data_IF_359975842079
#
_entry.id   IF_359975842079
#
_cell.length_a   1.000
_cell.length_b   1.000
_cell.length_c   1.000
_cell.angle_alpha   90.00
_cell.angle_beta   90.00
_cell.angle_gamma   90.00
#
_symmetry.space_group_name_H-M   'P 1'
#
loop_
_entity.id
_entity.type
_entity.pdbx_description
1 polymer ?
#
# COMPACT_ATOMS: atom_id res chain seq x y z
N UNK A 1 14.43 -6.41 -22.77
CA UNK A 1 13.59 -5.03 -22.90
C UNK A 1 12.58 -4.82 -22.92
N UNK A 2 12.30 -3.29 -22.18
CA UNK A 2 10.81 -3.30 -21.40
C UNK A 2 10.11 -2.73 -22.52
N UNK A 3 8.99 -3.43 -23.63
CA UNK A 3 8.30 -2.27 -24.01
C UNK A 3 7.39 -1.54 -23.27
N UNK A 4 7.72 -0.56 -23.54
CA UNK A 4 7.04 0.82 -23.07
C UNK A 4 5.32 0.19 -23.39
N UNK A 5 4.19 -0.42 -22.11
CA UNK A 5 3.02 -0.68 -22.92
C UNK A 5 2.78 0.96 -22.78
N UNK A 6 1.50 1.05 -24.33
CA UNK A 6 1.10 2.53 -24.39
C UNK A 6 -0.28 2.20 -23.82
N UNK A 7 -0.67 2.13 -22.15
CA UNK A 7 -1.84 1.87 -21.76
C UNK A 7 -1.98 3.78 -21.59
N UNK A 8 -3.13 4.14 -22.00
CA UNK A 8 -4.09 5.51 -21.83
C UNK A 8 -3.77 5.86 -19.78
N UNK A 9 -3.22 7.14 -20.16
CA UNK A 9 -2.82 7.67 -18.89
C UNK A 9 -4.38 7.98 -18.02
N UNK A 10 -5.41 8.63 -18.82
CA UNK A 10 -6.54 8.64 -18.64
C UNK A 10 -7.73 7.42 -18.55
N UNK A 11 -7.56 6.18 -18.61
CA UNK A 11 -7.74 5.13 -18.36
C UNK A 11 -8.46 4.72 -16.54
N UNK A 12 -9.30 4.25 -16.16
CA UNK A 12 -10.11 4.98 -14.69
C UNK A 12 -10.00 3.28 -14.14
N UNK A 13 -9.07 2.76 -13.70
CA UNK A 13 -8.75 1.29 -13.29
C UNK A 13 -9.79 1.83 -11.83
N UNK A 14 -9.42 2.82 -10.93
CA UNK A 14 -10.26 2.67 -9.55
C UNK A 14 -11.63 2.90 -9.72
N UNK A 15 -12.26 3.51 -10.24
CA UNK A 15 -13.78 3.42 -10.82
C UNK A 15 -14.83 2.27 -11.92
N UNK A 16 -13.44 1.69 -11.89
CA UNK A 16 -14.03 -0.28 -12.63
C UNK A 16 -13.75 -1.01 -11.34
N UNK A 17 -12.55 -1.09 -10.77
CA UNK A 17 -12.76 -2.26 -9.52
C UNK A 17 -12.55 -1.46 -8.12
N UNK A 18 -13.04 -1.97 -6.96
CA UNK A 18 -13.79 -3.37 -7.21
C UNK A 18 -15.17 -3.40 -7.50
N UNK A 19 -15.95 -1.62 -8.27
CA UNK A 19 -17.43 -1.68 -8.05
C UNK A 19 -17.93 -3.19 -9.21
N UNK A 20 -17.73 -2.54 -10.42
CA UNK A 20 -18.49 -3.04 -11.99
C UNK A 20 -17.91 -4.36 -11.66
N UNK A 21 -17.11 -5.42 -11.07
CA UNK A 21 -16.65 -6.49 -10.99
C UNK A 21 -17.24 -7.26 -9.67
N UNK A 22 -17.60 -6.78 -8.67
CA UNK A 22 -18.31 -7.19 -7.87
C UNK A 22 -19.83 -7.03 -7.80
N UNK A 23 -20.06 -6.25 -8.58
CA UNK A 23 -21.78 -6.41 -9.44
C UNK A 23 -21.73 -7.39 -10.52
N UNK A 24 -21.00 -8.03 -11.31
CA UNK A 24 -20.77 -8.46 -12.51
C UNK A 24 -21.06 -9.89 -11.80
N UNK A 25 -20.20 -10.55 -10.92
CA UNK A 25 -20.03 -11.33 -9.88
C UNK A 25 -21.23 -11.81 -9.30
N UNK A 26 -22.22 -10.92 -8.62
CA UNK A 26 -23.28 -10.46 -7.69
C UNK A 26 -24.58 -10.95 -8.73
N UNK A 27 -24.49 -10.33 -9.77
CA UNK A 27 -25.09 -11.02 -11.30
C UNK A 27 -24.75 -12.39 -11.61
N UNK A 28 -23.81 -12.70 -11.86
CA UNK A 28 -24.00 -14.02 -11.80
C UNK A 28 -24.26 -14.77 -10.97
N UNK A 29 -24.27 -14.70 -9.82
CA UNK A 29 -24.52 -15.87 -9.01
C UNK A 29 -26.45 -15.93 -8.02
N UNK A 30 -26.82 -14.53 -9.30
CA UNK A 30 -28.30 -14.25 -9.15
C UNK A 30 -28.93 -14.76 -10.60
N UNK A 31 -28.14 -15.63 -10.95
CA UNK A 31 -28.66 -16.28 -12.10
C UNK A 31 -29.89 -17.13 -12.11
N UNK A 32 -29.54 -18.39 -10.81
CA UNK A 32 -30.23 -19.63 -11.03
C UNK A 32 -31.84 -19.00 -10.64
N UNK A 33 -32.38 -17.54 -9.93
CA UNK A 33 -33.97 -17.65 -9.56
C UNK A 33 -34.70 -16.57 -10.43
N UNK A 34 -34.02 -16.00 -11.35
CA UNK A 34 -34.88 -14.86 -11.84
C UNK A 34 -34.34 -15.41 -13.80
N UNK A 35 -33.79 -16.17 -13.73
CA UNK A 35 -33.42 -16.03 -15.41
C UNK A 35 -33.93 -17.01 -16.17
N UNK A 36 -35.06 -17.25 -16.40
CA UNK A 36 -35.91 -18.05 -17.33
C UNK A 36 -36.55 -17.41 -18.27
N UNK A 37 -36.20 -15.88 -18.06
CA UNK A 37 -36.70 -14.61 -19.24
C UNK A 37 -35.84 -14.67 -20.30
N UNK A 38 -34.97 -14.75 -20.10
CA UNK A 38 -33.64 -14.47 -21.69
C UNK A 38 -34.39 -15.61 -22.31
N UNK A 39 -35.09 -15.60 -23.41
CA UNK A 39 -35.46 -16.81 -24.53
C UNK A 39 -34.41 -17.17 -25.09
N UNK A 40 -33.71 -18.06 -25.19
CA UNK A 40 -32.50 -19.06 -25.48
C UNK A 40 -32.13 -19.10 -26.62
N UNK A 41 -34.10 -18.76 -27.33
CA UNK A 41 -33.78 -18.18 -28.94
C UNK A 41 -32.54 -16.77 -29.16
N UNK A 42 -32.50 -15.69 -28.02
CA UNK A 42 -31.94 -14.91 -28.18
C UNK A 42 -30.13 -14.68 -28.10
N UNK A 43 -30.01 -16.10 -27.31
CA UNK A 43 -28.82 -16.39 -27.02
C UNK A 43 -28.08 -17.40 -28.00
N UNK A 44 -29.27 -18.12 -28.80
CA UNK A 44 -28.64 -18.87 -30.14
C UNK A 44 -28.53 -17.83 -31.21
N UNK A 45 -29.63 -17.04 -31.42
CA UNK A 45 -29.35 -16.19 -32.18
C UNK A 45 -27.77 -15.40 -32.56
N UNK A 46 -27.46 -14.39 -31.19
CA UNK A 46 -26.32 -13.86 -30.81
C UNK A 46 -24.93 -14.99 -31.03
N UNK A 47 -25.26 -16.75 -31.11
CA UNK A 47 -24.36 -17.10 -31.33
C UNK A 47 -24.12 -17.79 -32.58
N UNK A 48 -25.05 -17.75 -33.42
CA UNK A 48 -25.05 -18.13 -35.21
C UNK A 48 -24.57 -16.72 -35.52
N UNK A 49 -24.58 -15.54 -35.42
CA UNK A 49 -23.91 -13.98 -35.74
C UNK A 49 -22.89 -14.18 -35.35
N UNK A 50 -22.00 -14.72 -34.39
CA UNK A 50 -20.64 -14.94 -33.93
C UNK A 50 -20.12 -15.73 -34.70
N UNK A 51 -20.87 -16.83 -35.60
CA UNK A 51 -20.06 -18.02 -36.07
C UNK A 51 -20.18 -19.63 -35.03
N UNK A 52 -18.83 -19.87 -35.15
CA UNK A 52 -18.79 -21.19 -34.71
C UNK A 52 -17.84 -21.00 -33.32
N UNK A 53 -18.41 -21.01 -32.13
CA UNK A 53 -17.68 -21.37 -30.98
C UNK A 53 -18.09 -22.34 -30.73
N UNK A 54 -17.05 -22.85 -29.28
CA UNK A 54 -16.89 -23.71 -28.99
C UNK A 54 -17.62 -23.96 -27.35
N UNK A 55 -18.12 -25.55 -27.17
CA UNK A 55 -18.76 -25.72 -25.55
C UNK A 55 -19.92 -24.75 -25.64
N UNK A 56 -21.31 -24.83 -26.54
CA UNK A 56 -22.14 -24.29 -26.46
C UNK A 56 -22.81 -23.96 -25.44
N UNK A 57 -23.23 -25.15 -24.07
CA UNK A 57 -23.33 -24.50 -22.90
C UNK A 57 -22.78 -23.43 -22.41
N UNK A 58 -21.27 -23.59 -22.32
CA UNK A 58 -21.16 -22.16 -21.69
C UNK A 58 -20.91 -20.86 -22.02
N UNK A 59 -21.22 -21.10 -23.58
CA UNK A 59 -21.28 -19.78 -24.50
C UNK A 59 -23.18 -19.13 -24.04
N UNK A 60 -23.90 -20.43 -24.14
CA UNK A 60 -25.30 -19.87 -23.30
C UNK A 60 -25.59 -19.33 -22.00
N UNK A 61 -24.46 -19.40 -21.03
CA UNK A 61 -24.65 -19.08 -19.82
C UNK A 61 -24.11 -17.80 -19.50
N UNK A 62 -22.59 -17.37 -20.40
CA UNK A 62 -22.08 -15.76 -20.34
C UNK A 62 -22.59 -15.69 -21.54
N UNK A 63 -23.30 -15.61 -22.37
CA UNK A 63 -24.34 -14.68 -22.98
C UNK A 63 -25.30 -14.09 -22.47
N UNK A 64 -26.24 -15.28 -21.82
CA UNK A 64 -26.97 -14.74 -20.41
C UNK A 64 -26.76 -14.14 -19.85
N UNK A 65 -25.49 -14.30 -19.44
CA UNK A 65 -24.92 -12.94 -18.28
C UNK A 65 -24.71 -11.44 -18.35
N UNK A 66 -24.15 -11.85 -19.66
CA UNK A 66 -23.73 -10.74 -20.06
C UNK A 66 -24.96 -9.33 -20.27
N UNK A 67 -25.49 -9.69 -21.25
CA UNK A 67 -26.69 -9.63 -21.18
C UNK A 67 -27.36 -8.82 -19.72
N UNK A 68 -27.87 -9.56 -18.81
CA UNK A 68 -28.24 -9.19 -17.73
C UNK A 68 -27.20 -8.10 -16.97
N UNK A 69 -26.59 -8.22 -17.46
CA UNK A 69 -25.07 -7.04 -16.99
C UNK A 69 -25.31 -6.15 -17.69
N UNK A 70 -25.50 -5.88 -18.85
CA UNK A 70 -26.03 -4.69 -19.56
C UNK A 70 -27.06 -3.75 -18.91
N UNK A 71 -27.90 -4.88 -18.83
CA UNK A 71 -29.18 -4.38 -17.89
C UNK A 71 -29.28 -3.66 -16.80
N UNK A 72 -27.92 -4.31 -15.91
CA UNK A 72 -27.92 -3.77 -14.54
C UNK A 72 -26.96 -2.78 -15.05
N UNK A 73 -26.14 -2.40 -15.77
CA UNK A 73 -25.52 -1.00 -16.81
C UNK A 73 -26.40 0.06 -16.98
N UNK A 74 -27.88 -0.46 -17.14
CA UNK A 74 -28.56 0.30 -17.74
C UNK A 74 -29.22 0.88 -16.80
N UNK A 75 -29.56 0.28 -15.16
CA UNK A 75 -30.37 0.25 -14.19
C UNK A 75 -29.56 1.28 -13.08
N UNK A 76 -27.90 1.26 -13.26
CA UNK A 76 -27.70 2.00 -12.48
C UNK A 76 -27.69 3.44 -12.55
N UNK A 77 -28.11 4.43 -11.11
CA UNK A 77 -28.97 5.76 -11.52
C UNK A 77 -27.25 7.10 -11.94
N UNK A 78 -26.41 6.28 -11.77
CA UNK A 78 -25.02 7.71 -11.91
C UNK A 78 -24.68 7.06 -13.08
N UNK A 79 -25.04 8.19 -14.23
CA UNK A 79 -24.29 8.31 -15.43
C UNK A 79 -22.64 8.04 -15.68
N UNK A 80 -22.14 8.94 -14.15
CA UNK A 80 -20.56 8.95 -13.59
C UNK A 80 -20.41 7.05 -13.96
N UNK A 81 -21.05 6.14 -13.52
CA UNK A 81 -20.55 4.73 -13.79
C UNK A 81 -20.71 3.94 -14.70
N UNK A 82 -21.74 4.34 -15.93
CA UNK A 82 -22.16 3.78 -16.85
C UNK A 82 -20.85 3.50 -18.07
N UNK A 83 -19.66 4.16 -17.80
CA UNK A 83 -18.33 3.83 -18.72
C UNK A 83 -17.36 3.06 -18.64
N UNK A 84 -17.55 3.34 -16.96
CA UNK A 84 -16.58 2.12 -16.51
C UNK A 84 -17.32 0.78 -16.72
N UNK A 85 -17.85 1.09 -16.29
CA UNK A 85 -18.99 -0.51 -16.37
C UNK A 85 -19.06 -1.42 -17.72
N UNK A 86 -19.62 -0.43 -18.91
CA UNK A 86 -19.16 -0.61 -20.31
C UNK A 86 -17.57 -1.14 -20.36
N UNK A 87 -16.54 -0.37 -19.84
CA UNK A 87 -14.73 -0.96 -20.50
C UNK A 87 -15.03 -2.12 -19.83
N UNK A 88 -15.56 -2.81 -18.75
CA UNK A 88 -15.47 -3.96 -18.14
C UNK A 88 -16.36 -4.91 -18.58
N UNK A 89 -17.66 -5.00 -18.92
CA UNK A 89 -18.65 -5.39 -19.46
C UNK A 89 -17.31 -6.05 -21.12
N UNK A 90 -17.02 -5.06 -21.92
CA UNK A 90 -15.99 -4.98 -22.63
C UNK A 90 -14.88 -6.01 -22.96
N UNK A 91 -14.14 -5.81 -21.66
CA UNK A 91 -12.97 -6.99 -20.78
C UNK A 91 -13.71 -8.48 -20.81
N UNK A 92 -14.98 -8.56 -19.74
CA UNK A 92 -15.93 -10.05 -20.09
C UNK A 92 -15.95 -10.33 -21.34
N UNK A 93 -16.60 -9.55 -22.24
CA UNK A 93 -17.15 -10.12 -23.25
C UNK A 93 -15.62 -10.38 -24.22
N UNK A 94 -14.51 -9.31 -24.52
CA UNK A 94 -13.17 -10.15 -24.85
C UNK A 94 -12.57 -11.68 -24.72
N UNK A 95 -13.20 -12.03 -22.84
CA UNK A 95 -12.80 -12.98 -22.24
C UNK A 95 -13.37 -14.08 -22.78
N UNK A 96 -14.71 -13.85 -22.74
CA UNK A 96 -15.59 -14.95 -22.85
C UNK A 96 -15.39 -15.22 -24.71
N UNK A 97 -14.89 -14.42 -25.65
CA UNK A 97 -14.69 -15.35 -26.85
C UNK A 97 -13.93 -15.61 -26.98
N UNK A 98 -12.53 -15.12 -26.23
CA UNK A 98 -11.55 -16.19 -26.30
C UNK A 98 -11.29 -17.55 -25.66
N UNK A 99 -12.18 -17.64 -24.35
CA UNK A 99 -12.44 -18.72 -23.87
C UNK A 99 -13.20 -20.48 -24.85
N UNK A 100 -13.78 -19.51 -25.67
CA UNK A 100 -14.61 -20.15 -26.34
C UNK A 100 -14.43 -20.35 -27.30
N UNK A 101 -13.29 -19.32 -27.77
CA UNK A 101 -12.49 -20.04 -29.41
C UNK A 101 -13.99 -19.84 -30.34
N UNK A 102 -14.23 -18.82 -30.10
CA UNK A 102 -15.28 -18.57 -31.07
C UNK A 102 -14.65 -17.79 -32.05
N UNK A 103 -15.24 -18.00 -33.61
CA UNK A 103 -14.71 -17.59 -34.97
C UNK A 103 -13.98 -15.99 -34.64
N UNK A 104 -15.56 -15.27 -34.38
CA UNK A 104 -15.35 -13.56 -34.34
C UNK A 104 -14.73 -13.49 -32.89
N UNK A 105 -13.75 -13.00 -32.98
CA UNK A 105 -12.92 -12.46 -31.70
C UNK A 105 -12.88 -10.89 -31.50
N UNK A 106 -13.32 -10.37 -32.25
CA UNK A 106 -13.75 -8.63 -31.85
C UNK A 106 -14.90 -7.90 -31.15
N UNK A 107 -14.82 -8.10 -29.92
CA UNK A 107 -15.59 -7.64 -29.27
C UNK A 107 -16.25 -6.36 -29.53
N UNK A 108 -16.14 -5.67 -30.30
CA UNK A 108 -16.58 -4.41 -30.83
C UNK A 108 -18.12 -5.39 -31.92
N UNK A 109 -17.60 -5.90 -32.46
CA UNK A 109 -18.43 -6.67 -33.35
C UNK A 109 -19.30 -7.39 -32.40
N UNK A 110 -18.80 -8.21 -31.45
CA UNK A 110 -19.70 -9.10 -30.75
C UNK A 110 -20.86 -8.28 -30.12
N UNK A 111 -20.39 -7.06 -29.43
CA UNK A 111 -21.11 -5.99 -28.80
C UNK A 111 -22.23 -5.75 -29.77
N UNK A 112 -22.08 -5.05 -31.05
CA UNK A 112 -22.48 -4.80 -32.43
C UNK A 112 -23.96 -5.89 -32.09
N UNK A 113 -23.61 -7.31 -32.36
CA UNK A 113 -24.65 -8.47 -32.54
C UNK A 113 -25.41 -8.56 -31.02
N UNK A 114 -24.69 -8.53 -30.33
CA UNK A 114 -25.67 -8.55 -29.04
C UNK A 114 -27.01 -7.33 -28.95
N UNK A 115 -26.37 -6.18 -28.93
CA UNK A 115 -27.17 -4.63 -28.88
C UNK A 115 -28.41 -4.81 -30.28
N UNK A 116 -27.82 -5.73 -31.32
CA UNK A 116 -29.12 -5.43 -32.54
C UNK A 116 -30.06 -6.72 -32.07
N UNK A 117 -29.60 -7.84 -31.52
CA UNK A 117 -30.65 -8.85 -31.09
C UNK A 117 -31.43 -8.42 -29.87
N UNK A 118 -30.63 -7.23 -28.88
CA UNK A 118 -31.72 -6.97 -27.99
C UNK A 118 -32.73 -5.98 -28.47
N UNK A 119 -32.77 -5.36 -29.57
CA UNK A 119 -33.60 -4.61 -29.92
C UNK A 119 -35.20 -5.77 -29.85
N UNK A 120 -36.44 -4.82 -29.85
CA UNK A 120 -37.82 -5.87 -28.91
C UNK A 120 -37.49 -7.02 -28.52
N UNK A 121 -36.80 -7.20 -27.48
CA UNK A 121 -36.24 -7.99 -26.26
C UNK A 121 -37.44 -7.53 -25.39
N UNK A 122 -36.89 -8.06 -24.03
CA UNK A 122 -37.82 -7.68 -22.59
C UNK A 122 -35.93 -6.93 -22.29
N UNK A 123 -35.09 -6.88 -23.07
CA UNK A 123 -33.59 -5.92 -22.58
C UNK A 123 -33.46 -4.70 -23.48
N UNK A 124 -34.10 -4.50 -24.28
CA UNK A 124 -35.05 -3.35 -25.10
C UNK A 124 -34.29 -1.97 -24.52
N UNK A 125 -34.48 -1.48 -23.05
CA UNK A 125 -33.53 -0.36 -22.25
C UNK A 125 -32.05 -0.57 -22.54
N UNK A 126 -31.49 -1.66 -22.04
CA UNK A 126 -30.09 -2.25 -22.67
C UNK A 126 -29.82 -1.72 -23.85
N UNK A 127 -30.16 -1.50 -24.70
CA UNK A 127 -29.48 -0.82 -26.34
C UNK A 127 -29.13 0.21 -26.20
N UNK A 128 -27.67 0.37 -26.79
CA UNK A 128 -26.74 0.93 -27.25
C UNK A 128 -26.54 1.52 -25.55
N UNK A 129 -26.38 0.98 -24.66
CA UNK A 129 -26.04 1.77 -23.03
C UNK A 129 -24.02 1.48 -23.24
N UNK A 130 -23.70 1.18 -23.49
CA UNK A 130 -21.98 1.37 -23.83
C UNK A 130 -21.85 1.75 -25.26
N UNK A 131 -22.23 2.00 -26.26
CA UNK A 131 -22.32 2.29 -27.54
C UNK A 131 -20.73 3.54 -28.01
N UNK A 132 -20.74 4.33 -26.76
CA UNK A 132 -20.21 5.70 -26.96
C UNK A 132 -18.91 5.56 -25.77
N UNK A 133 -18.98 4.59 -25.19
CA UNK A 133 -17.42 4.13 -24.51
C UNK A 133 -17.15 2.66 -24.82
N UNK A 134 -17.47 1.86 -26.08
CA UNK A 134 -17.14 0.93 -26.44
C UNK A 134 -15.76 0.52 -27.08
N UNK A 135 -14.28 1.19 -26.47
CA UNK A 135 -13.19 0.76 -27.05
C UNK A 135 -12.68 -0.07 -26.76
N UNK A 136 -11.86 -0.48 -28.32
CA UNK A 136 -11.11 -1.59 -28.42
C UNK A 136 -10.04 -1.95 -27.63
N UNK A 137 -10.35 -3.24 -26.64
CA UNK A 137 -9.36 -3.34 -25.59
C UNK A 137 -7.91 -3.97 -26.43
N UNK A 138 -7.17 -2.80 -26.76
CA UNK A 138 -5.47 -3.40 -26.68
C UNK A 138 -4.85 -4.16 -26.14
N UNK A 139 -4.43 -5.54 -26.58
CA UNK A 139 -4.20 -6.48 -25.64
C UNK A 139 -3.37 -6.32 -24.20
N UNK A 140 -2.49 -5.26 -24.30
CA UNK A 140 -1.49 -5.07 -23.26
C UNK A 140 -2.28 -4.98 -22.08
N UNK A 141 -3.80 -3.93 -22.51
CA UNK A 141 -4.55 -3.68 -21.34
C UNK A 141 -5.90 -4.74 -20.80
N UNK A 142 -6.23 -5.02 -22.15
CA UNK A 142 -6.75 -6.42 -21.71
C UNK A 142 -6.06 -7.31 -20.27
N UNK A 143 -4.68 -7.50 -20.85
CA UNK A 143 -4.08 -8.47 -19.79
C UNK A 143 -3.72 -7.77 -18.67
N UNK A 144 -4.03 -6.57 -18.38
CA UNK A 144 -3.53 -6.05 -17.38
C UNK A 144 -5.00 -5.92 -16.13
N UNK A 145 -6.06 -5.48 -17.43
CA UNK A 145 -7.68 -6.13 -16.69
C UNK A 145 -7.73 -7.40 -16.25
N UNK A 146 -7.26 -8.43 -17.01
CA UNK A 146 -6.95 -9.54 -16.58
C UNK A 146 -6.40 -9.77 -15.20
N UNK A 147 -5.36 -9.41 -15.44
CA UNK A 147 -4.33 -9.65 -13.68
C UNK A 147 -5.22 -9.32 -12.91
N UNK A 148 -5.72 -8.09 -12.64
CA UNK A 148 -6.46 -7.07 -11.97
C UNK A 148 -8.01 -7.74 -11.78
N UNK A 149 -8.83 -8.47 -12.65
CA UNK A 149 -9.78 -8.90 -12.12
C UNK A 149 -9.41 -10.60 -11.35
N UNK A 150 -8.45 -11.08 -12.00
CA UNK A 150 -7.36 -12.19 -11.03
C UNK A 150 -7.57 -11.69 -9.69
N UNK A 151 -6.67 -10.75 -9.58
CA UNK A 151 -6.34 -10.34 -7.93
C UNK A 151 -7.73 -10.23 -6.97
N UNK A 152 -8.71 -9.39 -7.75
CA UNK A 152 -9.53 -9.28 -6.58
C UNK A 152 -10.58 -10.37 -6.32
N UNK A 153 -10.58 -11.30 -7.39
CA UNK A 153 -11.23 -12.75 -7.27
C UNK A 153 -10.64 -13.54 -6.65
N UNK A 154 -9.37 -13.56 -6.40
CA UNK A 154 -8.44 -14.45 -5.54
C UNK A 154 -8.37 -13.83 -3.86
N UNK A 155 -8.85 -12.37 -3.48
CA UNK A 155 -9.46 -11.57 -2.76
C UNK A 155 -10.81 -11.93 -2.02
N UNK A 156 -11.63 -11.74 -3.18
CA UNK A 156 -13.30 -11.77 -2.63
C UNK A 156 -13.18 -13.31 -1.86
N UNK A 157 -12.54 -14.53 -2.28
CA UNK A 157 -12.90 -15.73 -1.95
C UNK A 157 -12.03 -16.44 -0.51
N UNK A 158 -11.49 -15.03 0.33
CA UNK A 158 -10.83 -14.94 1.42
C UNK A 158 -11.56 -14.08 2.44
N UNK A 159 -12.12 -14.79 3.39
CA UNK A 159 -12.54 -13.89 4.65
C UNK A 159 -11.28 -12.92 5.75
N UNK A 160 -10.13 -13.44 5.55
CA UNK A 160 -9.50 -12.52 6.59
C UNK A 160 -8.33 -11.73 5.40
N UNK A 161 -8.97 -11.80 4.29
CA UNK A 161 -7.54 -10.51 4.08
C UNK A 161 -6.76 -11.27 3.17
N UNK A 162 -5.30 -10.25 2.64
CA UNK A 162 -4.12 -10.70 2.05
C UNK A 162 -2.97 -11.40 2.57
N UNK A 163 -3.15 -12.25 3.40
CA UNK A 163 -1.99 -12.76 4.28
C UNK A 163 -0.94 -13.10 3.15
N UNK A 164 0.84 -12.79 3.95
CA UNK A 164 1.85 -13.36 2.89
C UNK A 164 1.77 -14.45 2.72
N UNK A 165 2.51 -14.46 1.24
CA UNK A 165 2.63 -15.67 0.61
C UNK A 165 1.42 -16.21 -0.18
N UNK A 166 -0.07 -15.74 0.29
CA UNK A 166 -1.35 -15.85 -0.21
C UNK A 166 -0.82 -15.94 -1.69
N UNK A 167 -2.04 -16.75 -2.88
CA UNK A 167 -1.74 -16.50 -4.19
C UNK A 167 -2.92 -14.84 -3.78
N UNK A 168 -3.58 -14.24 -3.86
CA UNK A 168 -3.81 -13.09 -3.87
C UNK A 168 -2.64 -12.13 -4.09
N UNK A 169 -1.83 -11.87 -2.71
CA UNK A 169 -0.31 -11.43 -2.17
C UNK A 169 0.55 -11.58 -3.22
N UNK A 170 0.75 -13.12 -3.65
CA UNK A 170 1.47 -13.19 -5.45
C UNK A 170 1.03 -12.71 -6.43
N UNK A 171 -0.27 -12.30 -6.92
CA UNK A 171 -1.15 -11.49 -7.81
C UNK A 171 -0.93 -10.37 -8.09
N UNK A 172 -1.01 -9.61 -6.65
CA UNK A 172 -0.61 -8.26 -6.58
C UNK A 172 1.05 -7.69 -6.76
N UNK A 173 1.43 -8.46 -5.83
CA UNK A 173 2.98 -8.55 -6.25
C UNK A 173 3.61 -8.59 -8.15
N UNK A 174 3.31 -9.88 -8.35
CA UNK A 174 3.17 -9.87 -9.85
C UNK A 174 2.55 -8.58 -10.62
N UNK A 175 1.96 -8.28 -10.31
CA UNK A 175 0.88 -6.58 -10.76
C UNK A 175 1.98 -5.54 -10.96
N UNK A 176 2.33 -5.66 -9.35
CA UNK A 176 3.39 -4.45 -8.83
C UNK A 176 5.20 -4.49 -10.15
N UNK A 177 5.41 -5.79 -10.38
CA UNK A 177 6.75 -5.64 -11.00
C UNK A 177 6.13 -5.55 -12.50
N UNK A 178 5.34 -6.07 -12.97
CA UNK A 178 5.02 -5.71 -14.33
C UNK A 178 4.41 -4.38 -14.91
N UNK A 179 3.60 -3.99 -14.02
CA UNK A 179 2.78 -2.88 -14.29
C UNK A 179 3.52 -1.25 -13.62
N UNK A 180 4.61 -1.92 -12.71
CA UNK A 180 4.38 -0.73 -11.44
C UNK A 180 5.12 0.48 -12.28
N UNK A 181 5.49 0.70 -13.62
CA UNK A 181 6.12 1.23 -14.15
C UNK A 181 4.94 2.26 -15.08
N UNK A 182 3.83 1.64 -14.82
CA UNK A 182 3.05 2.14 -15.72
C UNK A 182 2.54 4.03 -15.39
N UNK A 183 2.38 5.10 -16.40
CA UNK A 183 2.12 6.30 -16.21
C UNK A 183 0.75 6.87 -15.90
N UNK A 184 -0.04 5.95 -15.24
CA UNK A 184 -1.62 5.68 -15.14
C UNK A 184 -1.95 5.76 -13.60
N UNK A 185 -2.22 7.16 -13.15
CA UNK A 185 -2.70 7.49 -11.76
C UNK A 185 -3.64 6.47 -11.01
N UNK A 186 -4.65 6.62 -11.93
CA UNK A 186 -5.99 5.40 -11.33
C UNK A 186 -5.24 4.23 -10.83
N UNK A 187 -4.24 4.12 -11.81
CA UNK A 187 -3.96 2.80 -11.76
C UNK A 187 -3.40 2.20 -9.95
N UNK A 188 -2.34 3.18 -9.86
CA UNK A 188 -1.27 3.30 -8.76
C UNK A 188 -2.21 3.43 -7.50
N UNK A 189 -3.46 4.40 -7.24
CA UNK A 189 -4.38 4.95 -6.66
C UNK A 189 -5.42 3.60 -6.26
N UNK A 190 -5.69 2.78 -7.48
CA UNK A 190 -6.53 1.66 -7.35
C UNK A 190 -5.16 0.58 -6.13
N UNK A 191 -3.82 0.31 -7.07
CA UNK A 191 -3.32 -0.66 -5.91
C UNK A 191 -3.10 0.03 -5.07
N UNK A 192 -3.01 1.10 -4.53
CA UNK A 192 -2.42 1.81 -3.06
C UNK A 192 -3.61 1.22 -2.02
N UNK A 193 -5.43 1.68 -2.57
CA UNK A 193 -6.27 1.23 -1.85
C UNK A 193 -6.12 0.27 -1.52
N UNK A 194 -6.12 -0.97 -2.71
CA UNK A 194 -5.71 -2.41 -3.01
C UNK A 194 -4.99 -2.47 -1.38
N UNK A 195 -4.06 -2.58 -1.38
CA UNK A 195 -2.86 -2.81 -0.68
C UNK A 195 -3.28 -2.25 0.77
N UNK A 196 -3.83 -1.09 0.83
CA UNK A 196 -4.08 -0.38 2.26
C UNK A 196 -5.26 -1.44 2.94
N UNK A 197 -6.28 -1.62 2.46
CA UNK A 197 -7.69 -2.06 2.76
C UNK A 197 -7.45 -3.44 2.46
N UNK A 198 -6.86 -4.21 2.52
CA UNK A 198 -6.82 -5.62 2.09
C UNK A 198 -5.57 -5.92 2.26
N UNK A 199 -4.22 -5.78 2.77
CA UNK A 199 -2.94 -6.37 3.50
C UNK A 199 -3.10 -6.08 4.58
N UNK A 200 -3.13 -7.81 5.35
CA UNK A 200 -3.08 -7.61 6.79
C UNK A 200 -1.85 -6.83 7.43
N UNK A 201 -0.82 -7.51 6.62
CA UNK A 201 0.88 -7.08 7.06
C UNK A 201 1.42 -5.91 6.91
N UNK A 202 0.53 -5.22 6.53
CA UNK A 202 1.13 -3.31 6.12
C UNK A 202 0.90 -2.95 6.89
N UNK A 203 -0.08 -2.66 8.28
CA UNK A 203 -0.48 -2.17 9.40
C UNK A 203 1.12 -2.25 9.86
N UNK A 204 1.66 -3.41 10.22
CA UNK A 204 2.73 -3.54 11.09
C UNK A 204 4.34 -3.14 10.25
N UNK A 205 4.05 -3.27 8.94
CA UNK A 205 5.29 -2.47 7.97
C UNK A 205 4.88 -1.02 8.23
N UNK A 206 4.00 -0.61 7.99
CA UNK A 206 3.79 1.20 7.77
C UNK A 206 4.26 1.58 9.31
N UNK A 207 3.78 0.91 10.44
CA UNK A 207 4.02 1.49 11.88
C UNK A 207 5.32 1.23 11.52
N UNK A 208 5.93 0.53 10.92
CA UNK A 208 7.65 0.03 11.86
C UNK A 208 8.37 1.50 10.72
N UNK A 209 7.76 1.66 9.25
CA UNK A 209 8.54 2.63 8.70
C UNK A 209 8.27 3.75 9.19
N UNK A 210 6.74 4.54 10.37
CA UNK A 210 6.91 5.51 10.76
C UNK A 210 7.72 5.58 12.18
N UNK A 211 7.84 4.51 12.65
CA UNK A 211 8.84 4.32 13.53
C UNK A 211 10.22 4.35 12.69
N UNK A 212 10.71 4.22 11.89
CA UNK A 212 12.09 4.34 11.04
C UNK A 212 12.12 5.51 10.90
N UNK A 213 11.26 6.25 9.90
CA UNK A 213 11.14 7.69 9.81
C UNK A 213 11.53 9.02 11.03
N UNK A 214 10.42 8.37 12.10
CA UNK A 214 10.93 9.09 13.28
C UNK A 214 12.35 8.73 14.08
N UNK A 215 12.53 7.50 13.72
CA UNK A 215 14.18 7.02 14.17
C UNK A 215 15.08 8.35 13.27
N UNK A 216 15.14 8.09 12.34
CA UNK A 216 15.59 8.40 11.34
C UNK A 216 15.61 10.24 11.28
N UNK A 217 14.72 10.69 11.73
CA UNK A 217 14.51 12.21 11.76
C UNK A 217 15.21 12.73 13.35
N UNK A 218 15.26 11.66 14.64
CA UNK A 218 15.36 11.92 15.57
C UNK A 218 16.86 12.07 15.17
N UNK A 219 17.78 10.63 14.71
CA UNK A 219 19.09 10.62 14.47
C UNK A 219 19.68 11.99 13.53
N UNK A 220 18.70 12.32 12.90
CA UNK A 220 19.33 13.43 12.07
C UNK A 220 19.51 14.48 13.38
N UNK A 221 18.45 15.09 13.97
CA UNK A 221 18.40 16.08 15.16
C UNK A 221 19.62 15.78 16.15
N UNK A 222 19.47 14.26 16.92
CA UNK A 222 20.96 14.15 17.43
C UNK A 222 22.25 14.77 17.05
N UNK A 223 22.62 14.17 15.54
CA UNK A 223 23.79 14.34 15.11
C UNK A 223 23.89 16.37 14.64
N UNK A 224 22.72 16.69 14.65
CA UNK A 224 22.80 18.33 14.80
C UNK A 224 22.75 18.76 15.82
N UNK A 225 22.34 18.35 17.01
CA UNK A 225 22.76 18.90 18.42
C UNK A 225 24.27 18.77 19.06
N UNK A 226 24.94 17.62 18.40
CA UNK A 226 26.21 17.22 18.75
C UNK A 226 27.17 18.06 17.94
N UNK A 227 26.79 18.49 16.54
CA UNK A 227 28.10 19.08 15.72
C UNK A 227 28.31 20.40 15.73
N UNK A 228 26.97 20.99 16.20
CA UNK A 228 26.74 22.71 16.06
C UNK A 228 27.85 23.06 17.60
N UNK A 229 27.40 22.45 18.97
CA UNK A 229 28.61 22.97 20.25
C UNK A 229 30.19 22.23 19.52
N UNK A 230 30.10 21.46 19.19
CA UNK A 230 31.70 20.59 18.84
C UNK A 230 32.26 21.47 17.58
N UNK A 231 31.51 22.38 16.94
CA UNK A 231 32.11 23.46 15.58
C UNK A 231 32.13 24.77 16.62
N UNK A 232 31.26 25.16 17.28
CA UNK A 232 31.21 26.54 17.94
C UNK A 232 33.06 26.08 19.19
N UNK A 233 33.08 25.05 19.77
CA UNK A 233 33.75 24.58 20.44
C UNK A 233 35.45 25.03 19.65
N UNK A 234 35.15 24.19 18.80
CA UNK A 234 36.84 24.45 17.76
C UNK A 234 36.84 26.30 17.34
N UNK A 235 35.65 26.82 17.09
CA UNK A 235 35.75 27.96 16.07
C UNK A 235 36.62 28.55 17.61
N UNK A 236 36.15 28.51 18.93
CA UNK A 236 36.24 29.53 19.71
C UNK A 236 37.21 28.82 20.26
N UNK A 237 37.79 27.63 20.42
CA UNK A 237 39.76 27.05 20.54
C UNK A 237 40.82 27.90 19.31
N UNK A 238 40.34 27.76 18.19
CA UNK A 238 41.14 28.53 17.09
C UNK A 238 41.40 29.93 17.35
N UNK A 239 39.78 30.70 17.49
CA UNK A 239 39.95 31.91 18.16
C UNK A 239 41.00 32.53 19.08
N UNK A 240 40.73 31.35 20.26
CA UNK A 240 41.73 31.40 21.79
C UNK A 240 43.15 31.56 21.17
N UNK A 241 43.44 30.72 20.69
CA UNK A 241 45.15 30.09 20.08
C UNK A 241 45.60 31.23 19.29
N UNK A 242 44.85 31.38 18.38
CA UNK A 242 45.31 32.51 17.04
C UNK A 242 45.12 33.88 17.35
N UNK A 243 44.64 34.78 17.85
CA UNK A 243 44.19 36.04 18.22
C UNK A 243 45.30 35.92 19.33
N UNK A 244 45.55 37.76 19.29
CA UNK A 244 46.44 38.08 20.28
C UNK A 244 46.08 38.07 21.44
N UNK A 245 44.67 37.78 21.82
CA UNK A 245 44.10 37.82 23.13
C UNK A 245 44.49 36.53 24.21
N UNK A 246 44.59 36.00 23.01
CA UNK A 246 45.29 34.42 24.15
C UNK A 246 46.21 34.40 24.88
N UNK A 247 47.53 35.55 24.80
CA UNK A 247 48.35 35.60 25.62
C UNK A 247 47.99 36.37 27.00
N UNK A 248 46.67 36.81 26.91
CA UNK A 248 46.09 38.15 27.73
C UNK A 248 45.48 36.99 28.70
N UNK A 249 44.48 36.27 28.07
CA UNK A 249 43.72 35.32 28.68
C UNK A 249 44.65 33.58 29.45
N UNK A 250 45.90 33.56 28.95
CA UNK A 250 46.55 33.07 29.30
C UNK A 250 46.85 33.08 30.87
N UNK A 251 47.35 34.41 31.07
CA UNK A 251 47.97 34.80 31.97
C UNK A 251 46.58 34.53 33.11
N UNK A 252 45.79 34.84 32.79
CA UNK A 252 44.17 34.82 33.56
C UNK A 252 44.02 33.80 33.84
N UNK A 253 44.46 32.73 32.86
CA UNK A 253 43.92 31.34 33.56
C UNK A 253 44.74 30.88 34.18
N UNK A 254 46.11 31.12 34.39
CA UNK A 254 47.38 30.61 35.25
C UNK A 254 46.96 30.95 36.32
N UNK A 255 46.70 32.69 36.43
CA UNK A 255 45.91 33.07 37.51
C UNK A 255 45.20 32.18 38.58
N UNK A 256 43.87 31.89 37.68
CA UNK A 256 43.24 30.97 38.40
C UNK A 256 44.00 29.89 38.75
N UNK A 257 44.02 29.13 37.70
CA UNK A 257 44.51 27.96 37.85
C UNK A 257 45.95 27.98 39.44
N UNK A 258 46.41 29.00 39.93
CA UNK A 258 47.21 29.10 41.07
C UNK A 258 46.33 29.37 42.25
N UNK A 259 45.62 29.97 41.83
CA UNK A 259 44.21 30.19 43.21
C UNK A 259 43.67 28.83 43.50
N UNK A 260 43.38 27.88 42.36
CA UNK A 260 42.81 26.70 42.64
C UNK A 260 43.67 25.62 43.17
N UNK A 261 45.29 25.19 42.86
CA UNK A 261 45.92 24.65 42.79
C UNK A 261 46.14 24.73 44.60
N UNK A 262 46.21 26.47 45.34
CA UNK A 262 46.52 26.39 46.40
C UNK A 262 45.37 26.13 47.06
N UNK A 263 43.97 26.29 46.75
CA UNK A 263 42.67 25.95 47.25
C UNK A 263 42.76 24.37 47.61
N UNK A 264 43.35 23.38 46.57
CA UNK A 264 43.19 22.17 46.94
C UNK A 264 44.35 21.73 47.86
N UNK A 265 45.11 21.92 47.78
CA UNK A 265 45.94 22.19 48.90
C UNK A 265 45.73 22.40 49.97
N UNK A 266 44.91 23.34 50.57
CA UNK A 266 44.42 23.75 52.02
C UNK A 266 43.18 22.55 52.04
N UNK A 267 42.48 22.32 50.96
CA UNK A 267 41.39 21.44 51.30
C UNK A 267 41.77 20.24 51.53
N UNK A 268 42.82 19.65 50.81
CA UNK A 268 43.39 17.89 51.31
C UNK A 268 44.34 18.48 52.39
N UNK A 269 44.41 19.26 53.11
CA UNK A 269 45.18 19.24 54.56
C UNK A 269 43.52 19.13 55.65
N UNK A 270 42.69 20.37 54.92
CA UNK A 270 41.24 19.66 56.10
C UNK A 270 40.87 18.49 55.99
N UNK A 271 40.53 17.60 54.74
CA UNK A 271 40.09 16.51 54.79
C UNK A 271 41.01 15.51 55.73
N UNK A 272 42.24 15.32 55.50
CA UNK A 272 43.56 14.52 56.07
C UNK A 272 43.01 14.27 58.00
N UNK A 273 42.76 15.88 58.33
CA UNK A 273 41.96 15.98 60.02
C UNK A 273 41.28 15.37 60.23
N UNK A 274 39.74 15.47 59.12
CA UNK A 274 38.60 15.00 59.44
C UNK A 274 38.61 13.07 59.18
N UNK A 275 39.99 12.49 58.47
CA UNK A 275 39.93 11.24 58.35
C UNK A 275 40.63 10.59 59.66
N UNK A 276 41.35 11.17 60.16
CA UNK A 276 41.87 10.57 61.49
C UNK A 276 41.25 11.36 62.73
N UNK A 277 40.54 12.29 63.09
CA UNK A 277 39.57 12.06 63.93
C UNK A 277 38.17 10.65 63.76
N UNK A 278 38.08 10.32 62.80
CA UNK A 278 37.17 9.64 62.91
C UNK A 278 37.97 8.18 63.04
N UNK A 279 38.66 8.25 62.44
CA UNK A 279 39.22 6.31 62.98
C UNK A 279 39.71 6.43 64.33
N UNK A 280 40.14 7.80 64.99
CA UNK A 280 40.07 7.72 66.72
C UNK A 280 38.77 7.30 67.17
N UNK A 281 37.50 7.79 66.71
CA UNK A 281 36.73 7.71 67.42
C UNK A 281 36.09 6.12 67.35
N UNK A 282 36.53 5.44 66.30
CA UNK A 282 35.85 3.89 65.42
C UNK A 282 36.48 3.38 66.59
N UNK A 283 37.61 3.46 66.96
CA UNK A 283 38.62 2.47 67.63
C UNK A 283 38.11 2.58 69.25
N UNK A 284 37.84 3.42 69.73
CA UNK A 284 36.85 3.67 71.34
C UNK A 284 35.63 3.09 71.16
N UNK A 285 35.34 2.67 70.03
CA UNK A 285 33.62 2.20 70.05
C UNK A 285 33.99 0.62 70.56
N UNK A 286 34.64 -0.01 69.68
CA UNK A 286 35.06 -1.53 69.88
C UNK A 286 35.62 -1.62 71.46
N UNK A 287 36.45 -1.01 71.76
CA UNK A 287 36.45 -0.98 73.54
C UNK A 287 35.41 -1.43 74.55
N UNK A 288 34.26 -1.20 74.67
CA UNK A 288 33.20 -1.03 75.42
C UNK A 288 32.41 -2.55 75.57
N UNK A 289 32.35 -3.39 74.42
CA UNK A 289 31.12 -4.24 74.01
C UNK A 289 32.05 -6.18 73.91
N UNK A 290 33.08 -5.81 75.15
CA UNK A 290 33.33 -7.11 75.68
C UNK A 290 33.30 -6.89 77.04
N UNK A 291 32.48 -7.35 78.18
CA UNK A 291 31.93 -7.06 79.46
C UNK A 291 30.52 -7.21 79.52
N UNK A 292 29.93 -8.11 79.33
CA UNK A 292 28.44 -8.97 80.21
C UNK A 292 28.74 -10.58 79.28
N UNK A 293 28.84 -11.55 79.80
CA UNK A 293 27.72 -11.85 80.98
C UNK A 293 26.91 -12.87 80.52
N UNK A 294 26.20 -14.24 80.88
CA UNK A 294 26.95 -15.17 81.32
C UNK A 294 25.73 -15.88 81.45
N UNK A 295 26.21 -17.44 81.82
CA UNK A 295 25.13 -18.49 82.06
C UNK A 295 23.84 -18.37 82.55
N UNK A 296 23.44 -19.30 81.56
CA UNK A 296 22.26 -20.28 82.37
C UNK A 296 21.51 -21.01 81.23
#
# INVERSE_FOLDING_TARGET
>A
MSYSLAISKDFKFDVIFPNCMTDYEKYKLKFDERYRSIPEVLCNNIKADLGQCTNTSNFMTDCKTLIFYLDYVHNISSSSNIGPCCNYFNYILKQSLKELNCTEQSSRFAYEKINNRIIGSSFNHAHNICMTNFESLHDNLYSLLDELNELYRSFLTKSEGCANHSECYKKYMKLLLEYGNIENHSFHELLDKFKYENMQYMSDIQERLKLHESLKNARIIILTLIIIPFTLSMITFFLYKFTPYGLILQSSIWKIWRVWNRKNKDHLNIMDSSELIYNIFRDNKYKKECTSLGYQ
#
